data_IF_495280392444
#
_entry.id   IF_495280392444
#
_cell.length_a   1.000
_cell.length_b   1.000
_cell.length_c   1.000
_cell.angle_alpha   90.00
_cell.angle_beta   90.00
_cell.angle_gamma   90.00
#
_symmetry.space_group_name_H-M   'P 1'
#
loop_
_entity.id
_entity.type
_entity.pdbx_description
1 polymer ?
#
# COMPACT_ATOMS: atom_id res chain seq x y z
N UNK A 1 54.58 -44.15 -35.04
CA UNK A 1 54.30 -42.69 -33.90
C UNK A 1 54.78 -43.32 -32.68
N UNK A 2 55.87 -43.00 -31.90
CA UNK A 2 56.01 -43.30 -30.63
C UNK A 2 55.59 -42.89 -29.46
N UNK A 3 55.50 -43.36 -28.34
CA UNK A 3 54.68 -43.29 -26.80
C UNK A 3 54.85 -42.23 -26.23
N UNK A 4 56.53 -41.91 -26.81
CA UNK A 4 56.72 -40.00 -25.80
C UNK A 4 55.76 -39.15 -26.87
N UNK A 5 55.58 -39.24 -28.17
CA UNK A 5 55.42 -38.84 -28.94
C UNK A 5 54.05 -38.09 -28.57
N UNK A 6 53.17 -39.08 -28.15
CA UNK A 6 51.98 -40.07 -28.06
C UNK A 6 51.49 -38.45 -26.30
N UNK A 7 52.36 -39.29 -25.46
CA UNK A 7 51.71 -38.34 -24.70
C UNK A 7 52.22 -36.96 -24.35
N UNK A 8 53.59 -36.52 -24.98
CA UNK A 8 53.40 -34.77 -25.58
C UNK A 8 52.20 -34.69 -26.26
N UNK A 9 52.02 -34.74 -26.88
CA UNK A 9 50.37 -34.43 -27.80
C UNK A 9 49.79 -34.09 -26.45
N UNK A 10 49.10 -35.25 -26.05
CA UNK A 10 47.85 -35.18 -24.35
C UNK A 10 48.31 -34.18 -23.68
N UNK A 11 49.37 -34.19 -23.35
CA UNK A 11 49.90 -32.85 -22.58
C UNK A 11 49.70 -31.89 -22.99
N UNK A 12 50.00 -31.78 -24.16
CA UNK A 12 50.23 -30.20 -24.77
C UNK A 12 48.24 -30.03 -25.28
N UNK A 13 47.85 -31.09 -24.94
CA UNK A 13 45.93 -30.56 -25.58
C UNK A 13 45.19 -30.48 -24.66
N UNK A 14 45.84 -30.66 -23.11
CA UNK A 14 45.31 -30.76 -21.97
C UNK A 14 46.01 -29.54 -21.82
N UNK A 15 46.91 -28.50 -21.59
CA UNK A 15 47.04 -27.11 -21.65
C UNK A 15 46.84 -26.03 -22.24
N UNK A 16 46.33 -26.54 -23.75
CA UNK A 16 45.50 -25.65 -24.71
C UNK A 16 44.22 -25.45 -23.91
N UNK A 17 43.50 -26.59 -23.50
CA UNK A 17 42.13 -26.78 -23.07
C UNK A 17 41.90 -25.99 -21.50
N UNK A 18 43.41 -26.08 -20.89
CA UNK A 18 43.04 -25.16 -19.52
C UNK A 18 43.13 -23.50 -19.93
N UNK A 19 43.69 -23.43 -21.10
CA UNK A 19 44.37 -21.98 -21.58
C UNK A 19 43.17 -21.17 -21.97
N UNK A 20 42.02 -22.32 -23.47
CA UNK A 20 40.95 -21.74 -23.73
C UNK A 20 39.85 -21.30 -22.46
N UNK A 21 39.36 -22.37 -21.70
CA UNK A 21 38.75 -22.41 -20.91
C UNK A 21 38.90 -21.11 -19.52
N UNK A 22 40.25 -21.19 -19.20
CA UNK A 22 40.27 -19.56 -18.64
C UNK A 22 40.27 -18.18 -19.29
N UNK A 23 40.57 -18.11 -20.48
CA UNK A 23 40.02 -17.03 -21.81
C UNK A 23 38.86 -16.73 -20.99
N UNK A 24 37.73 -18.09 -21.91
CA UNK A 24 36.35 -18.23 -21.86
C UNK A 24 35.99 -17.42 -20.25
N UNK A 25 36.70 -17.86 -19.44
CA UNK A 25 35.93 -17.66 -18.17
C UNK A 25 36.42 -16.39 -17.47
N UNK A 26 37.35 -15.99 -18.08
CA UNK A 26 37.62 -14.29 -17.61
C UNK A 26 36.80 -13.65 -18.97
N UNK A 27 36.76 -13.76 -19.92
CA UNK A 27 35.50 -13.08 -20.71
C UNK A 27 34.28 -13.11 -20.07
N UNK A 28 33.62 -13.93 -19.74
CA UNK A 28 32.37 -13.97 -18.99
C UNK A 28 32.16 -13.29 -17.45
N UNK A 29 33.44 -13.13 -17.04
CA UNK A 29 33.65 -12.35 -15.83
C UNK A 29 33.60 -10.95 -15.71
N UNK A 30 33.83 -10.48 -16.92
CA UNK A 30 34.32 -9.01 -17.40
C UNK A 30 33.17 -8.67 -17.93
N UNK A 31 32.43 -9.60 -18.84
CA UNK A 31 30.78 -9.51 -19.26
C UNK A 31 29.59 -8.86 -18.21
N UNK A 32 30.05 -10.15 -17.14
CA UNK A 32 29.07 -9.91 -16.06
C UNK A 32 29.27 -8.99 -14.89
N UNK A 33 30.48 -8.13 -14.90
CA UNK A 33 31.22 -6.96 -14.11
C UNK A 33 30.37 -6.09 -15.29
N UNK A 34 30.55 -5.71 -15.96
CA UNK A 34 29.66 -4.57 -16.72
C UNK A 34 28.93 -4.71 -16.72
N UNK A 35 27.64 -5.66 -17.07
CA UNK A 35 26.31 -5.95 -16.52
C UNK A 35 26.26 -5.48 -14.92
N UNK A 36 26.57 -6.29 -13.94
CA UNK A 36 26.46 -4.97 -12.67
C UNK A 36 26.27 -3.98 -12.27
N UNK A 37 27.49 -3.60 -13.10
CA UNK A 37 27.44 -1.94 -13.16
C UNK A 37 26.40 -1.34 -13.80
N UNK A 38 26.03 -1.88 -15.22
CA UNK A 38 24.66 -0.84 -15.23
C UNK A 38 23.79 -1.33 -15.03
N UNK A 39 23.21 -2.39 -13.94
CA UNK A 39 21.85 -2.74 -13.11
C UNK A 39 22.37 -1.85 -12.25
N UNK A 40 23.57 -1.51 -11.45
CA UNK A 40 23.72 -0.41 -10.10
C UNK A 40 23.24 1.10 -10.69
N UNK A 41 23.46 1.29 -11.89
CA UNK A 41 23.17 2.40 -12.66
C UNK A 41 22.05 2.90 -12.87
N UNK A 42 21.29 1.64 -13.79
CA UNK A 42 20.03 1.50 -13.46
C UNK A 42 18.81 1.88 -12.36
N UNK A 43 19.20 1.18 -11.39
CA UNK A 43 18.63 1.27 -9.92
C UNK A 43 18.96 2.53 -9.55
N UNK A 44 19.66 3.52 -9.37
CA UNK A 44 20.16 4.81 -9.17
C UNK A 44 19.09 5.51 -10.12
N UNK A 45 19.01 5.70 -11.22
CA UNK A 45 17.74 5.93 -12.02
C UNK A 45 16.63 6.32 -11.50
N UNK A 46 16.35 4.53 -11.30
CA UNK A 46 15.10 4.37 -11.00
C UNK A 46 14.40 5.12 -9.68
N UNK A 47 15.74 4.99 -8.85
CA UNK A 47 15.26 5.92 -7.50
C UNK A 47 15.33 6.82 -7.44
N UNK A 48 15.98 7.84 -8.43
CA UNK A 48 15.94 9.00 -8.43
C UNK A 48 14.71 9.46 -9.49
N UNK A 49 14.13 8.71 -10.04
CA UNK A 49 12.83 8.95 -10.89
C UNK A 49 12.09 8.63 -9.86
N UNK A 50 12.07 7.58 -9.27
CA UNK A 50 10.75 7.31 -8.19
C UNK A 50 10.45 8.38 -7.00
N UNK A 51 11.41 9.13 -6.50
CA UNK A 51 11.51 10.19 -5.85
C UNK A 51 10.96 11.34 -6.26
N UNK A 52 11.29 11.92 -7.35
CA UNK A 52 10.52 12.87 -7.84
C UNK A 52 9.17 13.03 -8.64
N UNK A 53 8.76 11.39 -8.63
CA UNK A 53 7.49 11.39 -8.63
C UNK A 53 6.22 11.18 -7.63
N UNK A 54 6.90 10.61 -6.52
CA UNK A 54 6.70 10.49 -5.18
C UNK A 54 6.28 12.28 -4.47
N UNK A 55 7.28 12.86 -4.85
CA UNK A 55 7.65 14.13 -4.25
C UNK A 55 6.13 15.33 -5.07
N UNK A 56 6.66 15.23 -6.38
CA UNK A 56 5.59 15.19 -7.78
C UNK A 56 3.78 14.99 -6.88
N UNK A 57 3.45 13.80 -6.59
CA UNK A 57 2.25 13.17 -5.89
C UNK A 57 1.94 14.09 -4.91
N UNK A 58 3.02 13.88 -3.88
CA UNK A 58 3.11 14.55 -2.68
C UNK A 58 2.29 16.26 -2.68
N UNK A 59 2.83 16.74 -3.29
CA UNK A 59 2.30 18.15 -3.91
C UNK A 59 1.00 18.71 -4.39
N UNK A 60 0.93 17.34 -5.14
CA UNK A 60 -0.25 17.69 -5.71
C UNK A 60 -1.72 17.25 -4.81
N UNK A 61 -1.35 16.19 -3.67
CA UNK A 61 -2.23 15.81 -2.45
C UNK A 61 -2.41 17.41 -1.77
N UNK A 62 -1.23 18.11 -1.30
CA UNK A 62 -1.51 18.81 -0.49
C UNK A 62 -2.41 20.19 -0.85
N UNK A 63 -2.02 20.32 -2.55
CA UNK A 63 -2.63 21.85 -3.18
C UNK A 63 -4.03 20.75 -3.14
N UNK A 64 -4.33 19.78 -3.20
CA UNK A 64 -5.74 19.79 -3.24
C UNK A 64 -6.71 19.22 -1.70
N UNK A 65 -5.61 19.37 -1.03
CA UNK A 65 -5.72 19.21 0.60
C UNK A 65 -6.53 20.91 0.55
N UNK A 66 -5.52 21.35 0.28
CA UNK A 66 -5.79 22.92 0.71
C UNK A 66 -6.52 23.76 -0.15
N UNK A 67 -6.74 23.24 -1.31
CA UNK A 67 -8.24 23.52 -2.04
C UNK A 67 -9.76 23.22 -1.55
N UNK A 68 -9.99 21.76 -0.68
CA UNK A 68 -10.61 21.10 -0.22
C UNK A 68 -11.51 21.67 1.24
N UNK A 69 -10.19 21.21 2.05
CA UNK A 69 -10.47 21.71 3.29
C UNK A 69 -11.36 22.27 3.95
N UNK A 70 -11.53 23.99 3.61
CA UNK A 70 -12.45 24.79 4.37
C UNK A 70 -13.89 23.88 4.09
N UNK A 71 -14.08 23.52 2.29
CA UNK A 71 -15.63 23.00 2.12
C UNK A 71 -16.05 21.51 2.96
N UNK A 72 -14.88 20.80 3.56
CA UNK A 72 -15.07 19.62 3.72
C UNK A 72 -15.68 19.94 5.66
N UNK A 73 -14.57 20.77 5.78
CA UNK A 73 -15.12 21.43 7.66
C UNK A 73 -16.24 21.81 7.23
N UNK A 74 -16.89 22.77 6.62
CA UNK A 74 -18.20 23.22 6.57
C UNK A 74 -18.95 21.97 6.22
N UNK A 75 -19.08 20.90 6.01
CA UNK A 75 -19.99 20.28 5.90
C UNK A 75 -20.07 19.46 7.30
N UNK A 76 -18.56 18.98 7.66
CA UNK A 76 -18.86 18.40 8.81
C UNK A 76 -19.23 18.84 9.84
N UNK A 77 -19.33 20.21 10.21
CA UNK A 77 -19.67 21.13 10.63
C UNK A 77 -21.44 21.18 11.22
N UNK A 78 -21.84 21.54 9.81
CA UNK A 78 -23.21 21.72 9.39
C UNK A 78 -23.80 19.69 10.15
N UNK A 79 -22.89 19.27 9.64
CA UNK A 79 -23.64 17.99 10.29
C UNK A 79 -23.68 17.44 11.69
N UNK A 80 -22.58 17.99 12.55
CA UNK A 80 -22.44 18.11 14.02
C UNK A 80 -23.20 18.66 14.21
N UNK A 81 -22.98 19.85 14.40
CA UNK A 81 -24.54 20.91 14.88
C UNK A 81 -26.01 20.55 14.01
N UNK A 82 -26.42 20.37 13.41
CA UNK A 82 -27.67 19.46 12.87
C UNK A 82 -28.59 18.74 13.80
N UNK A 83 -28.59 18.74 15.34
CA UNK A 83 -28.90 17.74 15.63
C UNK A 83 -30.28 17.77 15.75
N UNK A 84 -31.19 16.35 14.67
CA UNK A 84 -32.05 15.98 14.33
C UNK A 84 -32.69 15.26 15.53
N UNK A 85 -33.33 15.15 16.60
CA UNK A 85 -33.72 14.42 17.61
C UNK A 85 -35.03 13.89 17.14
N UNK A 86 -34.59 12.25 17.17
CA UNK A 86 -35.83 11.74 16.43
C UNK A 86 -36.15 10.59 17.49
N UNK A 87 -37.86 10.55 17.71
CA UNK A 87 -38.40 9.47 18.04
C UNK A 87 -37.77 8.03 17.81
N UNK A 88 -37.66 7.10 18.52
CA UNK A 88 -37.68 5.38 17.93
C UNK A 88 -38.74 5.23 17.40
N UNK A 89 -39.03 4.69 16.32
CA UNK A 89 -40.19 4.39 15.52
C UNK A 89 -41.36 3.71 16.38
N UNK A 90 -40.74 3.12 17.62
CA UNK A 90 -41.54 2.15 17.72
C UNK A 90 -41.97 2.75 19.40
N UNK A 91 -41.81 4.06 19.55
CA UNK A 91 -42.20 4.48 20.59
C UNK A 91 -44.11 4.56 20.84
N UNK A 92 -44.47 4.04 21.80
CA UNK A 92 -45.87 3.93 21.94
C UNK A 92 -46.62 4.71 23.20
N UNK A 93 -47.45 5.80 22.84
CA UNK A 93 -47.93 6.83 23.90
C UNK A 93 -48.77 5.78 24.69
N UNK A 94 -48.89 5.35 25.79
CA UNK A 94 -49.80 4.52 26.60
C UNK A 94 -51.07 5.66 27.52
N UNK A 95 -51.97 5.70 26.51
CA UNK A 95 -53.02 6.16 26.76
C UNK A 95 -53.81 5.73 27.90
N UNK A 96 -53.77 5.82 28.96
CA UNK A 96 -54.66 6.03 30.50
C UNK A 96 -55.38 7.26 30.32
N UNK A 97 -56.81 5.84 30.47
CA UNK A 97 -58.44 6.46 30.44
C UNK A 97 -58.51 7.19 32.15
N UNK A 98 -58.56 8.53 32.59
CA UNK A 98 -58.69 8.70 34.50
C UNK A 98 -60.07 8.82 33.93
N UNK A 99 -61.31 8.73 34.96
CA UNK A 99 -62.72 8.50 35.43
C UNK A 99 -63.09 9.74 35.08
N UNK A 100 -62.58 10.79 34.65
CA UNK A 100 -63.04 12.06 34.13
C UNK A 100 -62.71 12.16 32.35
N UNK A 101 -62.98 11.42 32.09
CA UNK A 101 -62.52 11.40 30.54
C UNK A 101 -61.66 12.37 29.74
N UNK A 102 -60.36 12.53 30.72
CA UNK A 102 -59.59 13.60 30.18
C UNK A 102 -58.08 13.04 30.30
N UNK A 103 -57.62 13.29 29.14
CA UNK A 103 -55.90 12.47 28.66
C UNK A 103 -54.78 13.02 29.33
N UNK A 104 -54.55 12.99 30.56
CA UNK A 104 -53.06 13.00 31.07
C UNK A 104 -51.72 12.57 30.46
N UNK A 105 -50.98 12.75 29.65
CA UNK A 105 -49.69 12.76 29.37
C UNK A 105 -48.69 12.26 30.36
N UNK A 106 -48.68 10.56 30.99
CA UNK A 106 -47.78 10.47 31.82
C UNK A 106 -46.75 10.19 30.99
N UNK A 107 -45.44 10.73 30.98
CA UNK A 107 -44.09 10.63 30.30
C UNK A 107 -43.22 9.86 31.38
N UNK A 108 -43.56 8.47 30.82
CA UNK A 108 -42.60 6.90 31.33
C UNK A 108 -41.62 6.56 30.75
N UNK A 109 -40.18 7.07 31.70
CA UNK A 109 -39.11 6.95 30.84
C UNK A 109 -38.49 5.86 31.02
N UNK A 110 -39.28 4.79 31.86
CA UNK A 110 -38.53 3.67 31.87
C UNK A 110 -39.37 2.28 31.72
N UNK A 111 -39.19 2.02 30.38
CA UNK A 111 -39.17 0.57 29.73
C UNK A 111 -39.13 -0.05 28.97
N UNK A 112 -37.54 0.28 29.22
CA UNK A 112 -36.82 -0.95 28.26
C UNK A 112 -35.62 -1.59 29.11
N UNK A 113 -36.26 -2.04 30.01
CA UNK A 113 -35.88 -3.31 31.26
C UNK A 113 -36.61 -4.22 31.27
N UNK A 114 -37.36 -4.43 30.39
CA UNK A 114 -38.21 -5.68 30.58
C UNK A 114 -38.33 -6.00 29.10
N UNK A 115 -37.48 -6.56 28.55
CA UNK A 115 -37.49 -7.40 27.30
C UNK A 115 -35.88 -7.57 27.17
N UNK A 116 -35.12 -9.09 27.42
CA UNK A 116 -34.21 -10.09 27.15
C UNK A 116 -33.05 -9.37 27.64
#
# INVERSE_FOLDING_TARGET
MSRAYRIKILKQAKIDAEIESNAFRKQKDDIIKEKFCQVDHDIELEKIVYDRQVDATIKKYDEHVAQVKERVIGNLLDLVMDIKPEIHHNFKVRKEINETGTYTRIIDPLQSASRC
#
